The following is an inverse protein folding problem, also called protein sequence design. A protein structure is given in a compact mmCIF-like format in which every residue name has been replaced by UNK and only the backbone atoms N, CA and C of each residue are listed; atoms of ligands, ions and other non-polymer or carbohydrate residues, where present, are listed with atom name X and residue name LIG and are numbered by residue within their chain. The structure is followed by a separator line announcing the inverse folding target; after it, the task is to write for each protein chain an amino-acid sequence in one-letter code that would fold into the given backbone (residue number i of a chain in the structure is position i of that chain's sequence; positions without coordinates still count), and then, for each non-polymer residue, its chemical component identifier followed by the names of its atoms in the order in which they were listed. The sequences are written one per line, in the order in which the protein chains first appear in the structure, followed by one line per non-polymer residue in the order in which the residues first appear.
data_IF_348684595372
#
_entry.id   IF_348684595372
#
_cell.length_a   1.000
_cell.length_b   1.000
_cell.length_c   1.000
_cell.angle_alpha   90.00
_cell.angle_beta   90.00
_cell.angle_gamma   90.00
#
_symmetry.space_group_name_H-M   'P 1'
#
loop_
_entity.id
_entity.type
_entity.pdbx_description
1 polymer ?
#
# COMPACT_ATOMS: atom_id res chain seq x y z
N UNK A 1 -8.04 1.95 -19.10
CA UNK A 1 -7.41 1.35 -18.11
C UNK A 1 -5.75 1.09 -18.53
N UNK A 2 -5.45 0.14 -19.80
CA UNK A 2 -4.35 -0.23 -20.47
C UNK A 2 -3.56 0.80 -20.91
N UNK A 3 -3.93 1.78 -21.81
CA UNK A 3 -3.46 2.62 -22.31
C UNK A 3 -2.12 3.50 -21.41
N UNK A 4 -2.34 3.57 -20.30
CA UNK A 4 -1.00 4.19 -19.42
C UNK A 4 0.14 2.83 -19.30
N UNK A 5 -0.40 1.88 -19.00
CA UNK A 5 0.63 0.54 -19.19
C UNK A 5 1.23 0.54 -20.25
N UNK A 6 0.24 0.19 -21.58
CA UNK A 6 0.94 0.95 -23.04
C UNK A 6 2.05 1.46 -23.40
N UNK A 7 1.83 3.02 -22.45
CA UNK A 7 2.42 3.87 -23.39
C UNK A 7 3.60 3.94 -21.92
N UNK A 8 3.91 3.81 -20.64
CA UNK A 8 4.92 3.27 -19.86
C UNK A 8 5.70 2.33 -20.37
N UNK A 9 5.68 1.32 -21.05
CA UNK A 9 6.17 0.27 -21.49
C UNK A 9 6.81 0.55 -22.71
N UNK A 10 6.00 1.47 -24.12
CA UNK A 10 7.10 1.92 -25.13
C UNK A 10 7.75 2.70 -24.73
N UNK A 11 7.97 3.83 -23.46
CA UNK A 11 9.28 4.21 -22.83
C UNK A 11 10.51 3.55 -22.55
N UNK A 12 10.03 2.73 -21.53
CA UNK A 12 10.85 1.72 -21.13
C UNK A 12 11.59 0.92 -21.92
N UNK A 13 11.21 0.60 -23.41
CA UNK A 13 11.63 -0.49 -24.21
C UNK A 13 12.20 0.80 -25.09
N UNK A 14 11.91 1.83 -25.33
CA UNK A 14 12.65 3.20 -26.40
C UNK A 14 13.65 3.40 -25.07
N UNK A 15 14.06 3.55 -24.00
CA UNK A 15 15.18 3.92 -22.86
C UNK A 15 16.05 2.82 -22.66
N UNK A 16 16.11 1.40 -23.38
CA UNK A 16 16.87 0.25 -23.39
C UNK A 16 18.35 0.40 -22.73
N UNK A 17 18.65 0.12 -21.19
CA UNK A 17 19.69 -0.11 -20.64
C UNK A 17 20.11 -1.44 -21.13
N UNK A 18 21.16 -1.48 -21.46
CA UNK A 18 22.21 -3.23 -21.62
C UNK A 18 21.55 -4.46 -20.61
N UNK A 19 20.92 -4.15 -18.99
CA UNK A 19 21.08 -4.92 -18.42
C UNK A 19 19.55 -5.17 -17.78
N UNK A 20 18.86 -4.94 -18.80
CA UNK A 20 17.44 -5.26 -18.62
C UNK A 20 16.88 -6.62 -19.70
N UNK A 21 17.13 -7.97 -18.55
CA UNK A 21 16.99 -8.92 -19.57
C UNK A 21 15.53 -9.74 -19.58
N UNK A 22 14.70 -9.72 -20.19
CA UNK A 22 13.75 -11.08 -20.91
C UNK A 22 12.58 -11.19 -19.88
N UNK A 23 11.70 -10.42 -19.86
CA UNK A 23 10.17 -10.39 -20.37
C UNK A 23 9.86 -8.96 -20.81
N UNK A 24 9.41 -8.11 -21.77
CA UNK A 24 9.54 -6.93 -21.92
C UNK A 24 7.68 -6.46 -21.16
N UNK A 25 7.84 -5.69 -20.25
CA UNK A 25 6.72 -5.60 -19.91
C UNK A 25 5.52 -5.26 -20.59
N UNK A 26 6.09 -4.41 -22.05
CA UNK A 26 4.68 -4.24 -22.97
C UNK A 26 4.31 -5.38 -23.11
N UNK A 27 5.43 -6.53 -23.55
CA UNK A 27 4.24 -7.45 -24.26
C UNK A 27 3.82 -8.17 -23.55
N UNK A 28 4.26 -8.45 -21.69
CA UNK A 28 3.03 -9.06 -20.76
C UNK A 28 1.70 -8.09 -20.45
N UNK A 29 1.96 -7.16 -21.08
CA UNK A 29 0.50 -6.23 -20.82
C UNK A 29 -0.36 -5.92 -21.91
N UNK A 30 0.36 -6.50 -22.96
CA UNK A 30 -0.38 -6.82 -24.33
C UNK A 30 -1.16 -7.96 -23.89
N UNK A 31 -0.26 -9.30 -23.66
CA UNK A 31 -1.20 -10.53 -23.82
C UNK A 31 -1.66 -10.60 -22.59
N UNK A 32 -2.13 -9.62 -21.67
CA UNK A 32 -3.17 -9.66 -20.24
C UNK A 32 -4.26 -9.20 -21.29
N UNK A 33 -4.39 -8.67 -21.96
CA UNK A 33 -6.02 -8.23 -22.82
C UNK A 33 -6.54 -8.79 -22.94
N UNK A 34 -7.84 -8.59 -23.34
CA UNK A 34 -8.75 -9.76 -23.81
C UNK A 34 -8.53 -9.80 -25.52
N UNK A 35 -9.00 -10.61 -26.59
CA UNK A 35 -8.12 -11.04 -27.14
C UNK A 35 -8.95 -9.94 -28.32
N UNK A 36 -10.09 -9.09 -28.24
CA UNK A 36 -10.70 -8.35 -28.78
C UNK A 36 -9.89 -6.91 -29.03
N UNK A 37 -8.95 -6.66 -28.00
CA UNK A 37 -8.66 -5.40 -27.58
C UNK A 37 -7.17 -5.43 -27.77
N UNK A 38 -6.43 -6.58 -28.23
CA UNK A 38 -5.21 -6.67 -28.75
C UNK A 38 -4.54 -6.42 -29.58
N UNK A 39 -5.46 -6.18 -31.15
CA UNK A 39 -4.97 -5.47 -32.06
C UNK A 39 -5.39 -4.20 -31.91
N UNK A 40 -5.97 -3.59 -31.55
CA UNK A 40 -5.94 -2.05 -31.01
C UNK A 40 -4.76 -1.61 -30.63
N UNK A 41 -4.05 -2.27 -29.52
CA UNK A 41 -3.61 -2.01 -28.21
C UNK A 41 -2.01 -2.44 -29.49
N UNK A 42 -1.96 -3.05 -30.08
CA UNK A 42 -0.81 -3.09 -30.85
C UNK A 42 -1.18 -2.17 -32.26
N UNK A 43 -2.01 -1.96 -32.74
CA UNK A 43 -2.15 -0.52 -33.48
C UNK A 43 -1.83 1.01 -33.09
N UNK A 44 -1.80 1.15 -31.58
CA UNK A 44 -1.33 1.75 -30.70
C UNK A 44 0.01 1.96 -30.46
N UNK A 45 0.35 0.48 -29.91
CA UNK A 45 1.46 1.02 -29.92
C UNK A 45 2.74 1.19 -30.91
N UNK A 46 2.02 0.64 -32.38
CA UNK A 46 3.03 1.05 -33.50
C UNK A 46 3.12 2.72 -33.98
N UNK A 47 1.73 3.07 -33.31
CA UNK A 47 2.09 4.55 -33.84
C UNK A 47 2.85 5.57 -32.51
N UNK A 48 3.16 5.01 -31.32
CA UNK A 48 3.30 5.36 -30.47
C UNK A 48 5.27 5.10 -30.69
N UNK A 49 5.61 3.98 -31.27
CA UNK A 49 6.47 3.82 -31.68
C UNK A 49 7.52 4.49 -32.70
N UNK A 50 6.66 5.21 -33.15
CA UNK A 50 7.37 5.84 -34.39
C UNK A 50 8.44 7.25 -33.93
N UNK A 51 9.35 7.01 -34.88
CA UNK A 51 11.07 7.08 -34.75
C UNK A 51 10.86 9.23 -34.61
N UNK A 52 9.99 9.51 -34.96
CA UNK A 52 9.52 10.83 -34.83
C UNK A 52 9.40 11.37 -33.81
N UNK A 53 8.41 10.64 -32.60
CA UNK A 53 8.46 11.03 -31.08
C UNK A 53 9.39 10.96 -30.35
N UNK A 54 9.41 12.12 -29.71
CA UNK A 54 10.53 11.89 -28.62
C UNK A 54 10.10 11.56 -27.37
N UNK A 55 10.67 11.50 -26.44
CA UNK A 55 9.97 10.79 -25.33
C UNK A 55 8.85 11.93 -24.59
N UNK A 56 9.56 13.40 -24.79
CA UNK A 56 8.43 14.22 -24.00
C UNK A 56 7.09 13.95 -24.78
N UNK A 57 6.98 14.03 -25.86
CA UNK A 57 5.60 13.64 -26.69
C UNK A 57 4.94 12.38 -26.02
N UNK A 58 5.90 11.79 -25.52
CA UNK A 58 4.72 10.31 -24.77
C UNK A 58 4.80 10.53 -23.72
N UNK A 59 5.37 10.98 -22.88
CA UNK A 59 4.58 11.61 -21.35
C UNK A 59 3.90 12.30 -21.53
N UNK A 60 3.75 13.37 -22.90
CA UNK A 60 2.11 14.11 -23.17
C UNK A 60 1.30 13.18 -23.62
N UNK A 61 1.46 12.26 -23.95
CA UNK A 61 0.52 11.23 -24.33
C UNK A 61 -0.43 10.90 -23.46
N UNK A 62 0.94 10.36 -22.05
CA UNK A 62 0.37 9.90 -21.33
C UNK A 62 -0.37 10.76 -20.32
N UNK A 63 -0.15 11.50 -20.28
CA UNK A 63 -0.75 12.46 -19.30
C UNK A 63 -2.58 12.96 -20.03
N UNK A 64 -3.10 12.20 -21.38
CA UNK A 64 -3.93 12.45 -21.62
C UNK A 64 -5.29 11.31 -21.76
N UNK A 65 -4.78 10.20 -21.18
CA UNK A 65 -5.60 9.30 -20.69
C UNK A 65 -6.93 9.28 -19.78
N UNK A 66 -7.05 10.59 -19.79
CA UNK A 66 -8.56 11.10 -19.20
C UNK A 66 -9.37 11.80 -20.58
N UNK A 67 -8.64 11.69 -21.76
CA UNK A 67 -9.78 12.57 -22.89
C UNK A 67 -11.10 12.07 -23.39
N UNK A 68 -10.81 10.52 -22.97
CA UNK A 68 -12.43 9.61 -23.38
C UNK A 68 -13.00 9.86 -22.26
N UNK A 69 -13.33 10.48 -21.03
CA UNK A 69 -14.13 11.09 -20.11
C UNK A 69 -13.56 9.65 -19.35
N UNK A 70 -15.11 9.34 -18.33
CA UNK A 70 -14.93 8.56 -16.99
C UNK A 70 -16.09 7.51 -17.60
N UNK A 71 -16.20 6.53 -17.87
CA UNK A 71 -17.14 5.24 -17.58
C UNK A 71 -18.06 5.15 -16.92
N UNK A 72 -19.22 4.88 -16.72
CA UNK A 72 -20.55 4.86 -16.17
C UNK A 72 -20.37 3.45 -15.51
N UNK A 73 -20.43 3.59 -13.96
CA UNK A 73 -20.12 2.86 -13.09
C UNK A 73 -20.96 1.73 -12.61
N UNK A 74 -20.77 0.27 -13.51
CA UNK A 74 -21.70 -0.99 -12.20
C UNK A 74 -21.48 -1.09 -11.17
N UNK A 75 -22.36 -0.46 -10.06
CA UNK A 75 -21.95 -0.83 -8.98
C UNK A 75 -22.39 -2.07 -8.53
N UNK A 76 -23.13 -3.04 -8.98
CA UNK A 76 -23.50 -4.40 -8.20
C UNK A 76 -22.29 -5.02 -8.86
N UNK A 77 -21.68 -4.92 -9.90
CA UNK A 77 -20.20 -5.81 -10.27
C UNK A 77 -19.01 -5.43 -9.61
N UNK A 78 -18.78 -3.85 -8.94
CA UNK A 78 -18.13 -3.70 -7.99
C UNK A 78 -18.38 -4.11 -6.87
N UNK A 79 -19.70 -4.06 -6.34
CA UNK A 79 -19.98 -4.58 -4.81
C UNK A 79 -19.18 -6.50 -5.45
N UNK A 80 -19.98 -7.35 -6.07
CA UNK A 80 -19.67 -8.36 -6.29
C UNK A 80 -18.24 -9.00 -6.38
N UNK A 81 -17.23 -8.11 -7.23
CA UNK A 81 -15.83 -7.69 -6.61
C UNK A 81 -15.07 -7.47 -5.45
N UNK A 82 -15.87 -7.10 -4.80
CA UNK A 82 -15.37 -6.27 -3.64
C UNK A 82 -15.59 -7.47 -2.55
N UNK A 83 -16.72 -8.59 -2.69
CA UNK A 83 -17.06 -9.84 -2.09
C UNK A 83 -15.89 -10.20 -2.36
N UNK A 84 -15.68 -10.88 -3.54
CA UNK A 84 -15.13 -12.00 -4.17
C UNK A 84 -13.68 -11.91 -3.88
N UNK A 85 -13.29 -10.84 -3.67
CA UNK A 85 -11.75 -10.16 -2.96
C UNK A 85 -11.77 -10.72 -1.67
N UNK A 86 -12.51 -9.98 -1.17
CA UNK A 86 -12.21 -9.41 0.72
C UNK A 86 -12.97 -10.95 1.42
N UNK A 87 -13.83 -11.82 0.21
CA UNK A 87 -14.32 -13.27 1.04
C UNK A 87 -13.28 -14.19 0.74
N UNK A 88 -12.28 -14.51 0.26
CA UNK A 88 -11.09 -15.34 -0.17
C UNK A 88 -10.37 -15.70 1.01
N UNK A 89 -10.74 -17.04 1.47
CA UNK A 89 -9.37 -17.05 2.45
C UNK A 89 -8.04 -17.10 1.92
N UNK A 90 -7.52 -16.32 2.71
CA UNK A 90 -5.59 -16.13 2.58
C UNK A 90 -4.99 -17.51 3.64
N UNK A 91 -4.13 -17.98 2.63
CA UNK A 91 -2.68 -18.57 3.20
C UNK A 91 -1.97 -17.54 4.06
N UNK A 92 -1.85 -17.40 5.23
CA UNK A 92 -0.80 -16.53 6.06
C UNK A 92 0.71 -17.63 6.12
N UNK A 93 1.58 -17.37 5.92
CA UNK A 93 2.62 -17.77 6.30
C UNK A 93 3.09 -17.24 7.84
N UNK A 94 2.92 -17.85 8.62
CA UNK A 94 3.09 -17.45 10.09
C UNK A 94 4.68 -16.92 10.70
N UNK A 95 5.88 -17.62 9.96
CA UNK A 95 7.45 -17.66 9.98
C UNK A 95 7.20 -16.09 9.86
N UNK A 96 6.79 -15.63 7.98
CA UNK A 96 7.14 -14.22 7.83
C UNK A 96 6.24 -13.19 8.55
N UNK A 97 5.06 -13.87 9.26
CA UNK A 97 4.40 -13.05 9.79
C UNK A 97 5.20 -12.52 11.46
N UNK A 98 5.84 -13.22 12.10
CA UNK A 98 6.99 -13.16 13.39
C UNK A 98 7.85 -12.66 12.96
N UNK A 99 8.30 -12.69 11.71
CA UNK A 99 9.92 -11.91 11.26
C UNK A 99 9.49 -10.54 10.73
N UNK A 100 8.40 -10.30 10.49
CA UNK A 100 7.80 -9.40 10.21
C UNK A 100 7.89 -8.04 11.65
N UNK A 101 6.94 -8.83 12.52
CA UNK A 101 7.33 -8.11 14.02
C UNK A 101 8.46 -7.93 14.54
N UNK A 102 8.89 -8.84 14.70
CA UNK A 102 10.47 -8.86 14.99
C UNK A 102 11.49 -7.96 14.75
N UNK A 103 11.35 -7.79 13.01
CA UNK A 103 11.61 -6.97 12.03
C UNK A 103 11.23 -5.19 12.27
N UNK A 104 9.82 -5.28 13.11
CA UNK A 104 9.69 -4.16 13.58
C UNK A 104 10.05 -3.64 15.16
N UNK A 105 10.39 -4.93 15.79
CA UNK A 105 10.48 -4.22 17.16
C UNK A 105 12.28 -3.85 16.97
N UNK A 106 12.84 -3.86 15.81
CA UNK A 106 14.38 -3.61 15.74
C UNK A 106 14.38 -2.17 15.16
N UNK A 107 13.14 -1.82 13.96
CA UNK A 107 13.44 -0.40 13.56
C UNK A 107 12.69 0.31 14.51
N UNK A 108 12.00 0.01 15.48
CA UNK A 108 11.22 1.32 16.40
C UNK A 108 12.32 1.05 17.63
N UNK A 109 12.87 0.44 17.80
CA UNK A 109 13.93 0.45 19.31
C UNK A 109 14.85 1.22 18.91
N UNK A 110 15.68 1.05 17.56
CA UNK A 110 16.67 1.67 16.81
C UNK A 110 16.41 2.77 16.82
N UNK A 111 15.25 3.31 16.12
CA UNK A 111 14.99 5.02 15.54
C UNK A 111 14.76 5.85 16.77
N UNK A 112 13.43 5.18 17.72
CA UNK A 112 13.32 5.58 19.21
C UNK A 112 14.67 6.07 19.61
N UNK A 113 15.68 5.19 20.42
CA UNK A 113 16.59 5.05 20.92
C UNK A 113 17.44 6.39 20.37
N UNK A 114 17.34 6.50 18.53
CA UNK A 114 18.51 7.63 18.06
C UNK A 114 17.36 8.92 17.92
N UNK A 115 16.80 9.20 18.68
CA UNK A 115 15.82 10.22 18.84
C UNK A 115 15.79 10.83 20.51
N UNK A 116 14.80 9.65 21.27
CA UNK A 116 15.07 9.96 22.69
C UNK A 116 16.08 9.73 23.82
N UNK A 117 17.44 9.25 22.90
CA UNK A 117 18.19 8.99 23.60
C UNK A 117 18.40 7.74 24.54
N UNK A 118 17.32 7.21 24.90
CA UNK A 118 16.55 5.77 25.41
C UNK A 118 15.77 4.96 24.77
N UNK A 119 16.04 3.76 25.37
CA UNK A 119 14.97 2.95 24.67
C UNK A 119 13.61 3.39 25.21
N UNK A 120 12.51 2.40 24.03
CA UNK A 120 11.37 2.48 24.71
C UNK A 120 10.74 1.54 26.00
N UNK A 121 9.94 1.65 27.03
CA UNK A 121 9.86 1.06 27.65
C UNK A 121 9.45 -0.39 26.93
N UNK A 122 10.40 -1.50 28.14
CA UNK A 122 10.04 -2.51 27.66
C UNK A 122 10.51 -3.90 28.85
N UNK A 123 9.71 -4.98 28.61
CA UNK A 123 10.37 -5.93 30.00
C UNK A 123 11.05 -6.82 28.91
N UNK A 124 12.36 -7.25 29.65
CA UNK A 124 13.69 -8.08 28.60
C UNK A 124 13.41 -9.81 30.17
N UNK A 125 13.03 -10.62 28.73
CA UNK A 125 12.34 -12.13 29.77
C UNK A 125 13.89 -12.81 30.02
N UNK A 126 14.98 -12.70 28.75
CA UNK A 126 16.16 -13.37 28.75
C UNK A 126 17.45 -12.27 28.31
N UNK A 127 18.26 -13.17 29.13
CA UNK A 127 19.99 -12.66 28.82
C UNK A 127 20.17 -12.74 27.10
N UNK A 128 20.33 -11.68 26.58
CA UNK A 128 21.17 -11.86 24.84
C UNK A 128 21.67 -10.55 24.91
N UNK A 129 22.42 -10.61 23.43
CA UNK A 129 22.83 -9.32 23.01
C UNK A 129 21.83 -8.44 22.93
N UNK A 130 20.67 -8.12 21.92
CA UNK A 130 20.18 -7.21 22.14
C UNK A 130 19.24 -7.02 23.47
N UNK A 131 19.31 -7.54 24.06
CA UNK A 131 18.54 -7.57 25.71
C UNK A 131 19.77 -6.83 26.25
N UNK A 132 20.98 -7.05 26.31
CA UNK A 132 21.89 -6.25 27.46
C UNK A 132 22.24 -5.02 26.34
N UNK A 133 22.27 -4.91 25.04
CA UNK A 133 22.62 -3.29 24.75
C UNK A 133 21.02 -2.74 25.41
N UNK A 134 19.90 -3.42 25.61
CA UNK A 134 18.80 -1.97 26.20
C UNK A 134 18.85 -2.22 27.48
N UNK A 135 19.13 -3.22 28.35
CA UNK A 135 20.00 -2.67 29.48
C UNK A 135 20.52 -2.09 30.22
N UNK A 136 21.89 -1.29 29.23
CA UNK A 136 22.63 -0.70 29.11
C UNK A 136 22.99 0.54 29.14
N UNK A 137 21.32 0.27 27.87
CA UNK A 137 21.21 1.74 27.30
C UNK A 137 22.03 1.64 26.15
N UNK A 138 23.10 1.27 25.22
CA UNK A 138 24.13 0.80 24.44
C UNK A 138 23.60 0.65 22.85
N UNK A 139 24.11 1.46 22.10
CA UNK A 139 23.95 1.31 20.63
C UNK A 139 24.04 -0.74 20.14
N UNK A 140 22.72 -0.85 19.57
CA UNK A 140 22.70 -2.29 19.00
C UNK A 140 23.34 -2.40 17.48
N UNK A 141 24.34 -2.87 17.60
CA UNK A 141 24.83 -3.43 16.40
C UNK A 141 24.31 -4.14 15.45
N UNK A 142 23.53 -4.20 14.45
CA UNK A 142 23.12 -4.97 13.31
C UNK A 142 23.78 -5.88 12.60
N UNK A 143 25.12 -5.24 12.38
CA UNK A 143 26.60 -6.15 12.43
C UNK A 143 26.89 -6.94 12.73
N UNK A 144 27.17 -6.86 14.41
CA UNK A 144 27.53 -7.63 14.90
C UNK A 144 27.05 -9.15 14.68
N UNK A 145 28.86 -10.01 15.00
CA UNK A 145 28.22 -11.51 14.70
C UNK A 145 27.03 -12.40 15.94
N UNK A 146 27.26 -11.23 17.20
CA UNK A 146 26.45 -11.96 18.17
C UNK A 146 24.92 -11.57 18.04
N UNK A 147 24.67 -10.56 17.19
CA UNK A 147 23.34 -10.13 16.60
C UNK A 147 22.35 -11.25 15.77
N UNK A 148 21.22 -11.43 16.24
CA UNK A 148 19.86 -12.44 15.56
C UNK A 148 18.65 -11.82 15.73
N UNK A 149 18.25 -11.76 14.93
CA UNK A 149 16.93 -11.42 14.86
C UNK A 149 15.54 -11.79 15.71
N UNK A 150 15.82 -12.97 15.88
CA UNK A 150 15.23 -14.18 16.77
C UNK A 150 15.54 -13.73 18.59
N UNK A 151 16.48 -12.73 18.71
CA UNK A 151 16.24 -12.51 20.17
C UNK A 151 15.81 -10.92 20.14
N UNK A 152 14.79 -10.70 19.38
CA UNK A 152 13.46 -9.97 19.94
C UNK A 152 12.47 -10.71 20.20
N UNK A 153 12.73 -11.64 20.20
CA UNK A 153 11.27 -12.61 20.90
C UNK A 153 11.37 -12.43 22.69
N UNK A 154 12.56 -12.14 23.20
CA UNK A 154 13.17 -12.14 24.83
C UNK A 154 12.32 -10.61 24.94
N UNK A 155 12.17 -9.58 24.12
CA UNK A 155 11.67 -8.58 24.55
C UNK A 155 10.24 -7.99 24.46
N UNK A 156 9.46 -7.63 25.25
CA UNK A 156 8.20 -7.53 25.20
C UNK A 156 7.89 -5.97 25.35
N UNK A 157 7.25 -5.26 24.73
CA UNK A 157 6.84 -3.94 24.31
C UNK A 157 5.57 -3.40 25.19
N UNK A 158 5.87 -2.44 26.59
CA UNK A 158 5.65 -1.65 27.01
C UNK A 158 4.56 -0.87 26.61
N UNK A 159 3.79 0.04 27.25
CA UNK A 159 3.01 1.03 26.79
C UNK A 159 4.25 2.49 27.17
N UNK A 160 4.80 2.76 25.76
CA UNK A 160 5.94 4.07 25.55
C UNK A 160 5.14 5.34 25.27
N UNK A 161 3.93 5.46 24.39
CA UNK A 161 3.51 6.37 24.18
C UNK A 161 2.82 6.91 24.62
N UNK A 162 2.27 7.97 25.48
CA UNK A 162 1.18 8.82 26.34
C UNK A 162 -0.25 9.30 25.23
N UNK A 163 -1.47 8.62 25.20
CA UNK A 163 -2.52 9.00 24.23
C UNK A 163 -2.47 10.28 25.31
N UNK A 164 -2.93 11.67 24.30
CA UNK A 164 -3.44 12.91 24.80
C UNK A 164 -4.63 12.64 25.55
N UNK A 165 -5.19 13.17 26.89
CA UNK A 165 -6.25 12.75 27.50
C UNK A 165 -7.30 13.81 26.30
N UNK A 166 -7.21 14.70 26.33
CA UNK A 166 -7.55 15.88 24.95
C UNK A 166 -7.52 16.29 24.06
N UNK A 167 -7.59 16.11 22.72
CA UNK A 167 -7.21 16.45 21.35
C UNK A 167 -7.93 17.38 20.91
N UNK A 168 -7.50 18.23 19.93
CA UNK A 168 -8.65 19.27 19.17
C UNK A 168 -9.31 18.68 18.17
N UNK A 169 -10.52 19.01 18.06
CA UNK A 169 -11.66 18.72 17.23
C UNK A 169 -11.61 18.92 15.98
N UNK A 170 -10.32 19.22 16.11
CA UNK A 170 -10.27 20.25 14.17
C UNK A 170 -9.11 19.01 13.48
N UNK A 171 -8.65 18.65 14.69
CA UNK A 171 -7.83 17.30 13.94
C UNK A 171 -8.47 16.24 13.50
N UNK A 172 -10.00 15.51 14.16
CA UNK A 172 -10.26 14.66 13.68
C UNK A 172 -11.71 14.64 13.04
N UNK A 173 -12.82 16.19 13.40
CA UNK A 173 -13.53 16.52 12.36
C UNK A 173 -13.35 16.84 11.12
N UNK A 174 -13.45 15.72 10.38
CA UNK A 174 -13.51 16.98 8.60
C UNK A 174 -14.92 16.94 7.96
N UNK A 175 -15.13 17.35 7.29
CA UNK A 175 -16.30 17.54 6.11
C UNK A 175 -16.39 16.14 5.38
N UNK A 176 -16.41 15.09 6.10
CA UNK A 176 -16.55 14.05 5.53
C UNK A 176 -17.86 13.13 5.35
N UNK A 177 -18.40 12.15 5.01
CA UNK A 177 -19.50 11.49 4.83
C UNK A 177 -19.14 9.93 6.12
N UNK A 178 -19.87 10.31 6.83
CA UNK A 178 -19.76 9.16 7.81
C UNK A 178 -20.92 8.14 7.70
N UNK A 179 -21.33 6.96 7.68
CA UNK A 179 -21.66 6.24 7.56
C UNK A 179 -23.58 6.73 9.10
N UNK A 180 -24.38 6.54 8.34
CA UNK A 180 -25.45 6.34 9.58
C UNK A 180 -25.33 5.08 10.50
N UNK A 181 -25.64 4.91 12.27
CA UNK A 181 -25.80 3.75 12.83
C UNK A 181 -26.91 2.97 12.43
N UNK A 182 -26.44 1.52 13.09
CA UNK A 182 -27.40 0.71 12.83
C UNK A 182 -29.12 1.17 12.77
N UNK A 183 -29.31 1.29 13.92
CA UNK A 183 -30.64 1.71 14.14
C UNK A 183 -31.51 2.79 13.25
N UNK A 184 -30.64 3.76 12.79
CA UNK A 184 -30.79 4.35 11.80
C UNK A 184 -30.58 3.49 10.49
N UNK A 185 -29.85 2.92 10.43
CA UNK A 185 -30.22 2.32 8.97
C UNK A 185 -31.26 0.99 8.55
N UNK A 186 -31.68 0.50 10.07
CA UNK A 186 -33.06 -0.53 10.60
C UNK A 186 -34.74 0.44 9.69
N UNK A 187 -34.33 1.54 10.61
CA UNK A 187 -35.79 2.59 10.50
C UNK A 187 -36.16 2.73 9.10
N UNK A 188 -34.80 2.89 8.32
CA UNK A 188 -34.56 3.45 6.99
C UNK A 188 -34.84 2.50 6.10
N UNK A 189 -34.79 1.23 5.97
CA UNK A 189 -34.93 0.10 5.56
C UNK A 189 -36.68 0.31 4.97
N UNK A 190 -37.53 0.82 5.41
CA UNK A 190 -39.15 1.29 4.77
C UNK A 190 -38.63 2.31 3.72
N UNK A 191 -38.01 2.81 3.77
CA UNK A 191 -37.62 4.35 2.65
C UNK A 191 -36.30 4.70 2.23
N UNK A 192 -36.08 4.11 1.38
CA UNK A 192 -34.78 4.33 0.75
C UNK A 192 -34.07 5.34 0.75
N UNK A 193 -35.05 6.09 -0.07
CA UNK A 193 -34.32 7.97 -0.17
C UNK A 193 -34.16 9.05 0.76
N UNK A 194 -34.59 8.07 1.82
CA UNK A 194 -34.55 9.19 2.97
C UNK A 194 -33.30 8.78 3.61
N UNK A 195 -32.30 7.59 3.38
CA UNK A 195 -30.86 6.82 3.79
C UNK A 195 -29.21 7.85 3.11
N UNK A 196 -30.08 8.98 2.32
CA UNK A 196 -28.94 10.35 2.24
C UNK A 196 -29.08 11.99 2.54
N UNK A 197 -30.08 11.59 3.80
CA UNK A 197 -30.27 13.16 4.36
C UNK A 197 -29.06 13.68 4.52
N UNK A 198 -28.72 14.93 3.90
CA UNK A 198 -27.30 15.96 4.13
C UNK A 198 -27.33 16.48 5.41
N UNK A 199 -28.36 17.03 5.82
CA UNK A 199 -28.84 16.99 7.06
C UNK A 199 -28.52 16.21 7.97
N UNK A 200 -28.58 14.76 8.49
CA UNK A 200 -27.98 14.39 9.31
C UNK A 200 -26.74 14.21 9.87
N UNK A 201 -25.87 14.87 9.14
CA UNK A 201 -24.50 14.40 9.18
C UNK A 201 -23.91 14.94 10.48
#
# INVERSE_FOLDING_TARGET
KAYEAIVTGVILDKKRSPFSGKVSFLTSTLDGLEPEFQEIAQKLVNLLWDNSLTIHHLTQFFGLFRIWGHPVVDTKKGIDKVFQIGGVRKRIDEETSINAGRKFKEIFFTNYRSKEGVYPNCDIMEDNYVCNCIRDNSVINLKDISYNILMWDSVKIKKTFEIPKTFNLTMIIADKAVSADRDEIDELKGDATQILDPFKR
#
